data_IF_855054651385
#
_entry.id   IF_855054651385
#
_cell.length_a   1.000
_cell.length_b   1.000
_cell.length_c   1.000
_cell.angle_alpha   90.00
_cell.angle_beta   90.00
_cell.angle_gamma   90.00
#
_symmetry.space_group_name_H-M   'P 1'
#
loop_
_entity.id
_entity.type
_entity.pdbx_description
1 polymer ?
#
# COMPACT_ATOMS: atom_id res chain seq x y z
N UNK A 1 12.10 -27.09 5.60
CA UNK A 1 10.81 -26.08 5.36
C UNK A 1 11.02 -24.82 5.23
N UNK A 2 11.47 -24.49 4.26
CA UNK A 2 11.55 -23.10 3.79
C UNK A 2 10.61 -22.59 4.27
N UNK A 3 10.45 -21.12 4.92
CA UNK A 3 9.92 -20.21 5.28
C UNK A 3 9.18 -19.54 3.63
N UNK A 4 7.83 -20.37 3.37
CA UNK A 4 7.26 -19.68 2.24
C UNK A 4 6.49 -17.97 2.40
N UNK A 5 8.06 -17.74 1.93
CA UNK A 5 7.14 -15.98 1.86
C UNK A 5 5.52 -15.83 1.43
N UNK A 6 4.65 -15.75 2.06
CA UNK A 6 3.45 -15.90 1.27
C UNK A 6 2.85 -14.59 0.95
N UNK A 7 3.49 -13.58 0.55
CA UNK A 7 3.41 -12.19 0.32
C UNK A 7 3.65 -11.54 -1.16
N UNK A 8 3.86 -11.03 -2.17
CA UNK A 8 3.56 -10.32 -2.86
C UNK A 8 4.42 -8.83 -2.05
N UNK A 9 5.27 -8.32 -2.22
CA UNK A 9 6.01 -7.49 -2.07
C UNK A 9 5.64 -5.58 -3.06
N UNK A 10 5.51 -4.95 -2.60
CA UNK A 10 5.45 -3.32 -3.44
C UNK A 10 6.10 -2.73 -2.76
N UNK A 11 7.07 -1.72 -3.32
CA UNK A 11 7.38 -0.52 -2.16
C UNK A 11 8.06 0.20 -2.83
N UNK A 12 7.70 1.37 -2.83
CA UNK A 12 8.23 2.79 -3.32
C UNK A 12 7.06 2.93 -4.50
N UNK A 13 5.91 3.01 -4.04
CA UNK A 13 5.04 3.15 -5.77
C UNK A 13 4.87 4.95 -5.44
N UNK A 14 5.43 5.53 -6.69
CA UNK A 14 4.83 6.90 -7.14
C UNK A 14 3.55 7.32 -7.24
N UNK A 15 2.69 8.14 -6.50
CA UNK A 15 1.40 8.95 -6.85
C UNK A 15 0.57 8.88 -8.42
N UNK A 16 2.10 9.69 -8.96
CA UNK A 16 1.80 10.08 -10.43
C UNK A 16 1.90 9.27 -11.89
N UNK A 17 1.95 7.55 -11.80
CA UNK A 17 1.96 6.86 -13.28
C UNK A 17 1.72 5.43 -13.48
N UNK A 18 1.03 4.74 -11.87
CA UNK A 18 1.16 3.49 -12.03
C UNK A 18 -0.32 3.17 -10.54
N UNK A 19 -0.49 4.10 -9.39
CA UNK A 19 -1.25 3.74 -8.66
C UNK A 19 -2.40 4.02 -9.39
N UNK A 20 -3.70 3.30 -8.81
CA UNK A 20 -3.46 1.81 -8.14
C UNK A 20 -3.17 0.50 -9.00
N UNK A 21 -3.31 0.97 -10.79
CA UNK A 21 -2.71 -0.16 -11.69
C UNK A 21 -2.03 -0.68 -11.57
N UNK A 22 -0.87 -0.88 -10.93
CA UNK A 22 0.04 -1.82 -10.82
C UNK A 22 -0.52 -2.74 -10.07
N UNK A 23 -0.85 -2.69 -8.60
CA UNK A 23 -1.56 -3.30 -7.65
C UNK A 23 -2.77 -3.98 -7.55
N UNK A 24 -3.07 -3.58 -8.60
CA UNK A 24 -4.66 -3.46 -9.04
C UNK A 24 -3.98 -5.28 -10.11
N UNK A 25 -3.66 -5.19 -11.26
CA UNK A 25 -2.95 -6.22 -11.69
C UNK A 25 -2.47 -7.00 -10.67
N UNK A 26 -1.62 -6.75 -9.50
CA UNK A 26 -0.80 -7.84 -8.52
C UNK A 26 -1.68 -8.16 -8.40
N UNK A 27 -2.62 -8.00 -7.97
CA UNK A 27 -4.20 -8.07 -7.50
C UNK A 27 -4.94 -8.96 -7.82
N UNK A 28 -5.21 -8.60 -9.43
CA UNK A 28 -5.98 -10.15 -10.20
C UNK A 28 -5.45 -11.36 -9.98
N UNK A 29 -3.99 -11.24 -10.35
CA UNK A 29 -2.83 -12.26 -10.82
C UNK A 29 -2.30 -13.22 -10.05
N UNK A 30 -1.54 -12.18 -8.60
CA UNK A 30 -1.26 -13.17 -7.70
C UNK A 30 -2.05 -14.05 -7.09
N UNK A 31 -1.57 -15.46 -6.95
CA UNK A 31 -2.22 -16.62 -5.92
C UNK A 31 -1.32 -16.16 -4.21
N UNK A 32 -0.74 -15.02 -4.32
CA UNK A 32 -0.36 -15.24 -2.28
C UNK A 32 -1.46 -13.79 -2.45
N UNK A 33 -0.92 -13.33 -0.78
CA UNK A 33 -1.37 -12.34 -0.69
C UNK A 33 -0.28 -11.16 -0.97
N UNK A 34 -1.02 -9.70 -0.78
CA UNK A 34 -0.22 -8.64 -1.74
C UNK A 34 -0.22 -7.73 -0.09
N UNK A 35 1.03 -7.14 -0.42
CA UNK A 35 1.48 -6.28 0.54
C UNK A 35 1.59 -4.93 -0.06
N UNK A 36 1.75 -3.55 0.41
CA UNK A 36 2.18 -2.60 -0.48
C UNK A 36 2.38 -1.36 0.87
N UNK A 37 3.69 -0.81 -0.15
CA UNK A 37 4.48 0.23 1.40
C UNK A 37 4.72 1.42 0.87
N UNK A 38 3.84 2.84 0.28
CA UNK A 38 3.59 3.47 -0.58
C UNK A 38 4.60 4.19 0.13
N UNK A 39 5.91 5.72 -0.53
CA UNK A 39 6.46 6.55 -0.25
C UNK A 39 5.75 7.48 0.12
N UNK A 40 6.01 8.53 1.39
CA UNK A 40 4.99 9.61 1.46
C UNK A 40 5.39 10.87 0.32
N UNK A 41 4.87 10.85 -0.85
CA UNK A 41 5.20 10.69 -2.10
C UNK A 41 6.23 10.51 -2.77
N UNK A 42 7.18 11.28 -3.85
CA UNK A 42 8.53 11.46 -4.13
C UNK A 42 9.06 12.36 -3.59
N UNK A 43 10.47 11.70 -3.21
CA UNK A 43 11.24 12.55 -2.62
C UNK A 43 11.59 14.22 -3.78
N UNK A 44 11.11 15.11 -2.74
CA UNK A 44 11.85 16.29 -3.10
C UNK A 44 13.10 17.23 -3.83
N UNK A 45 13.02 18.26 -4.04
CA UNK A 45 14.80 18.60 -4.61
C UNK A 45 15.46 18.59 -3.67
N UNK A 46 14.95 18.57 -1.81
CA UNK A 46 16.13 18.32 -1.15
C UNK A 46 16.16 16.88 -0.36
N UNK A 47 15.73 15.88 -1.22
CA UNK A 47 15.29 15.17 -0.63
C UNK A 47 14.58 14.19 0.40
N UNK A 48 13.72 15.30 0.84
CA UNK A 48 12.68 15.66 1.75
C UNK A 48 11.38 14.33 1.38
N UNK A 49 10.20 14.26 1.93
CA UNK A 49 9.04 13.87 1.45
C UNK A 49 7.99 14.93 2.17
N UNK A 50 7.43 15.50 1.14
CA UNK A 50 6.20 16.38 2.02
C UNK A 50 4.88 15.86 2.03
N UNK A 51 4.38 14.67 1.44
CA UNK A 51 3.00 14.25 1.32
C UNK A 51 2.53 13.96 3.23
N UNK A 52 1.92 14.54 3.44
CA UNK A 52 1.32 14.25 4.76
C UNK A 52 0.26 13.37 4.96
N UNK A 53 0.62 12.49 6.48
CA UNK A 53 -0.73 11.92 7.14
C UNK A 53 -1.86 11.63 6.26
N UNK A 54 -2.55 12.81 6.48
CA UNK A 54 -3.86 13.16 5.43
C UNK A 54 -4.31 12.82 3.69
N UNK A 55 -3.41 13.13 3.73
CA UNK A 55 -2.60 12.87 2.03
C UNK A 55 -2.31 11.57 1.63
N UNK A 56 -1.63 11.59 2.56
CA UNK A 56 -1.22 9.61 1.83
C UNK A 56 -2.43 8.78 2.42
N UNK A 57 -3.84 9.03 3.32
CA UNK A 57 -4.65 8.17 3.90
C UNK A 57 -5.78 8.24 2.74
N UNK A 58 -5.81 9.50 2.34
CA UNK A 58 -6.80 9.44 1.30
C UNK A 58 -6.04 8.93 -0.51
N UNK A 59 -5.02 8.73 -0.57
CA UNK A 59 -4.50 7.91 -1.47
C UNK A 59 -4.58 6.44 -1.25
N UNK A 60 -4.47 5.83 -0.29
CA UNK A 60 -4.49 4.21 0.17
C UNK A 60 -5.84 4.00 0.14
N UNK A 61 -6.59 4.80 0.67
CA UNK A 61 -8.14 4.74 0.46
C UNK A 61 -9.10 3.59 -0.61
N UNK A 62 -8.36 4.45 -1.80
CA UNK A 62 -8.51 3.36 -3.17
C UNK A 62 -7.86 1.54 -2.90
N UNK A 63 -6.78 2.02 -2.61
CA UNK A 63 -6.48 0.14 -2.39
C UNK A 63 -7.35 -0.41 -1.49
N UNK A 64 -7.91 0.13 -0.04
CA UNK A 64 -8.43 -0.71 0.93
C UNK A 64 -9.80 -0.45 0.54
N UNK A 65 -10.93 0.34 -0.38
CA UNK A 65 -11.94 0.33 -0.90
C UNK A 65 -11.98 -0.90 -2.23
N UNK A 66 -11.42 -1.08 -3.01
CA UNK A 66 -10.94 -1.88 -3.77
C UNK A 66 -10.76 -3.49 -3.32
N UNK A 67 -10.20 -3.50 -1.94
CA UNK A 67 -9.76 -4.48 -1.34
C UNK A 67 -8.71 -5.38 -2.04
N UNK A 68 -7.70 -4.48 -2.67
CA UNK A 68 -6.45 -4.94 -3.20
C UNK A 68 -5.64 -5.87 -2.69
N UNK A 69 -5.19 -5.15 -1.27
CA UNK A 69 -4.53 -5.47 -0.40
C UNK A 69 -4.55 -6.33 0.94
N UNK A 70 -3.47 -7.02 1.32
CA UNK A 70 -3.63 -7.76 2.87
C UNK A 70 -2.88 -7.25 3.86
N UNK A 71 -2.11 -5.91 3.35
CA UNK A 71 -1.19 -5.70 4.20
C UNK A 71 -0.80 -4.60 3.68
N UNK A 72 -1.04 -3.12 4.22
CA UNK A 72 -0.60 -1.96 3.92
C UNK A 72 -0.13 -1.24 5.19
N UNK A 73 1.42 -0.72 4.78
CA UNK A 73 2.51 0.07 5.22
C UNK A 73 3.01 1.59 4.96
N UNK A 74 3.91 1.68 5.21
CA UNK A 74 4.90 2.65 4.93
C UNK A 74 5.96 2.47 4.67
N UNK A 75 7.18 3.65 3.09
CA UNK A 75 8.26 3.21 2.91
C UNK A 75 8.75 4.83 3.19
N UNK A 76 9.64 5.02 2.36
CA UNK A 76 10.33 6.23 2.55
C UNK A 76 9.62 7.16 2.79
N UNK A 77 9.96 8.58 3.84
CA UNK A 77 9.11 9.59 4.16
C UNK A 77 7.88 9.21 5.30
N UNK A 78 7.38 7.98 5.97
CA UNK A 78 6.27 7.93 6.04
C UNK A 78 6.97 7.71 7.70
N UNK A 79 6.04 8.01 8.48
CA UNK A 79 5.66 8.28 10.14
C UNK A 79 5.07 7.49 10.58
N UNK A 80 4.52 7.86 12.01
CA UNK A 80 3.88 6.84 12.98
C UNK A 80 2.46 7.28 12.73
N UNK A 81 2.77 8.88 12.37
CA UNK A 81 1.34 9.30 11.80
C UNK A 81 0.74 9.08 10.49
N UNK A 82 1.26 8.68 9.93
CA UNK A 82 1.02 8.21 8.23
C UNK A 82 0.46 6.78 8.73
N UNK A 83 1.09 5.63 9.43
CA UNK A 83 0.40 4.63 9.97
C UNK A 83 -0.85 4.24 11.09
N UNK A 84 -0.63 5.68 11.31
CA UNK A 84 -2.43 5.31 12.55
C UNK A 84 -3.38 5.86 11.73
N UNK A 85 -3.66 6.95 10.72
CA UNK A 85 -4.24 7.51 9.63
C UNK A 85 -4.56 6.24 8.18
N UNK A 86 -3.49 5.63 8.27
CA UNK A 86 -3.88 4.37 7.45
C UNK A 86 -4.62 3.21 8.36
N UNK A 87 -4.20 3.13 9.16
CA UNK A 87 -5.19 1.82 10.30
C UNK A 87 -6.61 2.69 10.84
N UNK A 88 -6.37 3.89 10.85
CA UNK A 88 -8.16 4.29 10.41
C UNK A 88 -9.12 3.82 9.21
N UNK A 89 -8.09 4.89 8.28
CA UNK A 89 -8.70 4.33 7.00
C UNK A 89 -9.10 3.11 6.55
N UNK A 90 -8.53 2.10 7.47
CA UNK A 90 -9.29 0.58 7.08
C UNK A 90 -10.05 -0.07 8.18
N UNK A 91 -9.94 0.97 8.79
CA UNK A 91 -11.40 0.19 10.13
C UNK A 91 -12.47 -0.50 9.42
N UNK A 92 -13.03 -1.54 9.93
CA UNK A 92 -14.52 -2.19 8.92
C UNK A 92 -14.20 -2.73 7.21
N UNK A 93 -12.66 -2.74 6.43
CA UNK A 93 -12.62 -3.08 5.48
C UNK A 93 -11.61 -4.56 5.66
N UNK A 94 -12.49 -4.86 4.86
CA UNK A 94 -12.24 -6.58 4.30
C UNK A 94 -11.72 -6.74 3.62
N UNK A 95 -10.05 -7.67 4.18
CA UNK A 95 -8.99 -7.36 3.41
C UNK A 95 -9.23 -8.29 1.90
N UNK A 96 -8.05 -8.23 1.02
CA UNK A 96 -8.29 -9.39 0.15
C UNK A 96 -8.36 -10.80 -0.05
N UNK A 97 -9.13 -11.55 -0.58
CA UNK A 97 -9.35 -12.94 -0.94
C UNK A 97 -8.57 -13.06 -2.08
N UNK A 98 -7.20 -14.39 -2.06
CA UNK A 98 -6.61 -14.57 -3.48
C UNK A 98 -7.57 -15.28 -3.89
N UNK A 99 -7.58 -15.89 -4.99
CA UNK A 99 -8.80 -16.61 -6.26
C UNK A 99 -7.90 -18.41 -6.08
N UNK A 100 -6.95 -18.53 -5.69
CA UNK A 100 -6.65 -19.67 -5.58
C UNK A 100 -5.87 -19.84 -4.10
N UNK A 101 -5.99 -20.29 -2.67
CA UNK A 101 -5.23 -20.38 -1.95
C UNK A 101 -4.92 -22.47 -1.64
#
# INVERSE_FOLDING_TARGET
MILKLLFLMIRRLPRSTLFPYTTQTLSAEAPFLVSAYPNAGLPNAFGGYDETPEDMAAAVKEYLDLSIVNILGGCCGTTPAHIRAFAQAAQGITPRKPRVA
#
